data_IF_643235916318
#
_entry.id   IF_643235916318
#
_cell.length_a   1.000
_cell.length_b   1.000
_cell.length_c   1.000
_cell.angle_alpha   90.00
_cell.angle_beta   90.00
_cell.angle_gamma   90.00
#
_symmetry.space_group_name_H-M   'P 1'
#
loop_
_entity.id
_entity.type
_entity.pdbx_description
1 polymer ?
#
# COMPACT_ATOMS: atom_id res chain seq x y z
N UNK A 1 -4.54 13.79 -44.07
CA UNK A 1 -5.11 14.46 -42.98
C UNK A 1 -4.56 15.58 -42.49
N UNK A 2 -4.89 16.60 -42.17
CA UNK A 2 -5.01 17.83 -41.21
C UNK A 2 -3.78 17.70 -40.04
N UNK A 3 -2.73 18.61 -39.95
CA UNK A 3 -1.62 18.41 -39.29
C UNK A 3 -1.24 19.66 -38.60
N UNK A 4 -0.70 19.37 -37.45
CA UNK A 4 -0.52 20.76 -36.77
C UNK A 4 1.07 21.05 -36.52
N UNK A 5 2.07 22.18 -37.25
CA UNK A 5 3.35 22.23 -36.93
C UNK A 5 3.86 22.85 -35.94
N UNK A 6 4.63 22.48 -35.16
CA UNK A 6 5.30 23.45 -33.76
C UNK A 6 6.17 24.31 -34.55
N UNK A 7 5.64 25.57 -34.14
CA UNK A 7 7.03 26.85 -34.28
C UNK A 7 8.17 27.23 -33.63
N UNK A 8 7.96 26.23 -31.91
CA UNK A 8 9.52 26.39 -31.71
C UNK A 8 10.46 25.63 -32.12
N UNK A 9 9.96 24.36 -32.35
CA UNK A 9 11.21 23.17 -33.37
C UNK A 9 10.98 23.50 -34.70
N UNK A 10 10.36 23.86 -35.26
CA UNK A 10 9.96 23.23 -37.02
C UNK A 10 10.63 22.54 -37.60
N UNK A 11 10.29 21.50 -36.73
CA UNK A 11 10.64 20.06 -37.34
C UNK A 11 9.73 18.79 -36.86
N UNK A 12 8.81 18.93 -36.09
CA UNK A 12 8.05 18.17 -35.53
C UNK A 12 6.43 18.69 -35.83
N UNK A 13 5.85 17.54 -36.53
CA UNK A 13 4.29 17.68 -36.82
C UNK A 13 3.66 16.68 -36.26
N UNK A 14 2.31 16.91 -36.15
CA UNK A 14 0.89 15.94 -35.40
C UNK A 14 -0.22 16.14 -36.42
N UNK A 15 -0.52 14.66 -36.33
CA UNK A 15 -1.47 14.89 -37.51
C UNK A 15 -2.79 14.61 -36.10
N UNK A 16 -4.31 15.78 -36.59
CA UNK A 16 -5.58 16.10 -35.70
C UNK A 16 -5.87 14.40 -34.53
N UNK A 17 -6.19 13.36 -35.28
CA UNK A 17 -6.14 12.15 -34.59
C UNK A 17 -5.19 11.81 -33.44
N UNK A 18 -3.58 12.29 -33.55
CA UNK A 18 -2.62 11.63 -32.77
C UNK A 18 -2.91 12.76 -31.54
N UNK A 19 -3.64 14.59 -31.88
CA UNK A 19 -3.41 14.75 -30.85
C UNK A 19 -4.79 14.65 -29.65
N UNK A 20 -5.66 14.34 -30.44
CA UNK A 20 -7.28 14.07 -29.76
C UNK A 20 -7.31 12.62 -29.06
N UNK A 21 -6.04 11.62 -29.55
CA UNK A 21 -6.14 10.79 -28.73
C UNK A 21 -4.88 10.43 -27.70
N UNK A 22 -3.63 11.16 -27.81
CA UNK A 22 -2.48 11.21 -27.16
C UNK A 22 -2.61 12.37 -26.28
N UNK A 23 -3.07 13.77 -26.41
CA UNK A 23 -3.21 14.85 -25.73
C UNK A 23 -4.42 15.77 -25.83
N UNK A 24 -5.82 14.50 -25.38
CA UNK A 24 -6.66 15.19 -25.26
C UNK A 24 -6.75 16.33 -24.13
N UNK A 25 -7.69 17.56 -24.49
CA UNK A 25 -7.82 18.93 -23.76
C UNK A 25 -6.26 19.86 -24.26
N UNK A 26 -5.60 19.67 -25.18
CA UNK A 26 -4.84 20.41 -25.16
C UNK A 26 -5.26 21.44 -26.83
N UNK A 27 -5.37 22.61 -26.54
CA UNK A 27 -5.74 23.70 -27.84
C UNK A 27 -4.72 23.43 -28.90
N UNK A 28 -4.38 23.47 -30.07
CA UNK A 28 -4.14 23.50 -31.18
C UNK A 28 -3.15 24.15 -31.47
N UNK A 29 -3.20 25.56 -30.87
CA UNK A 29 -2.63 26.90 -30.34
C UNK A 29 -1.04 26.41 -29.79
N UNK A 30 -1.06 25.84 -28.61
CA UNK A 30 -0.46 25.14 -27.60
C UNK A 30 0.21 24.38 -27.97
N UNK A 31 -0.02 23.54 -28.72
CA UNK A 31 0.30 22.18 -29.74
C UNK A 31 1.57 23.20 -30.62
N UNK A 32 1.13 23.87 -31.84
CA UNK A 32 1.27 25.22 -32.62
C UNK A 32 2.67 25.43 -31.92
N UNK A 33 2.19 26.80 -30.53
CA UNK A 33 3.26 27.25 -29.94
C UNK A 33 4.48 26.13 -29.45
N UNK A 34 4.30 25.35 -28.45
CA UNK A 34 5.32 24.30 -28.49
C UNK A 34 4.76 22.88 -28.30
N UNK A 35 5.48 21.75 -29.14
CA UNK A 35 4.98 20.30 -29.22
C UNK A 35 5.08 19.48 -28.14
N UNK A 36 4.42 18.57 -28.51
CA UNK A 36 4.68 17.41 -26.84
C UNK A 36 6.62 16.81 -26.86
N UNK A 37 7.31 16.97 -27.87
CA UNK A 37 8.69 16.74 -28.16
C UNK A 37 9.33 17.93 -27.33
N UNK A 38 9.12 19.40 -27.55
CA UNK A 38 9.58 20.48 -26.63
C UNK A 38 8.95 20.61 -25.55
N UNK A 39 8.13 20.34 -24.86
CA UNK A 39 7.56 20.10 -23.98
C UNK A 39 7.76 18.89 -22.53
N UNK A 40 8.53 18.04 -23.52
CA UNK A 40 9.35 16.59 -22.37
C UNK A 40 8.23 15.76 -22.60
N UNK A 41 6.57 15.81 -23.23
CA UNK A 41 5.84 14.96 -22.75
C UNK A 41 5.39 14.13 -24.23
N UNK A 42 6.27 13.86 -24.62
CA UNK A 42 5.68 13.24 -26.17
C UNK A 42 5.90 11.77 -25.53
N UNK A 43 4.31 11.24 -26.37
CA UNK A 43 4.26 9.58 -26.21
C UNK A 43 4.24 9.16 -27.45
N UNK A 44 5.56 9.25 -28.45
CA UNK A 44 6.27 8.47 -29.27
C UNK A 44 6.65 7.49 -28.94
N UNK A 45 6.58 6.36 -29.46
CA UNK A 45 7.25 5.34 -29.34
C UNK A 45 8.91 5.28 -29.09
N UNK A 46 9.61 6.62 -29.81
CA UNK A 46 10.72 6.57 -30.15
C UNK A 46 11.09 7.38 -28.47
N UNK A 47 10.77 8.55 -28.63
CA UNK A 47 10.92 9.61 -27.12
C UNK A 47 10.00 8.61 -25.97
N UNK A 48 9.53 7.63 -25.83
CA UNK A 48 9.34 6.79 -24.56
C UNK A 48 10.34 5.78 -24.35
N UNK A 49 10.96 5.73 -25.58
CA UNK A 49 12.07 3.97 -25.69
C UNK A 49 13.78 5.11 -25.05
N UNK A 50 13.67 6.64 -25.57
CA UNK A 50 14.74 7.58 -25.42
C UNK A 50 14.64 7.15 -23.79
N UNK A 51 16.23 7.30 -23.24
CA UNK A 51 16.77 7.49 -22.13
C UNK A 51 16.32 9.10 -22.12
N UNK A 52 15.10 8.79 -20.93
CA UNK A 52 14.92 10.50 -20.45
C UNK A 52 16.19 10.64 -19.57
N UNK A 53 17.42 11.04 -20.58
CA UNK A 53 18.28 12.14 -19.44
C UNK A 53 17.13 13.72 -18.83
N UNK A 54 16.65 13.17 -17.76
CA UNK A 54 15.83 14.01 -16.95
C UNK A 54 16.88 15.19 -16.96
N UNK A 55 16.23 15.96 -17.58
CA UNK A 55 16.88 17.54 -17.43
C UNK A 55 17.90 17.73 -16.42
N UNK A 56 18.46 18.44 -16.03
CA UNK A 56 19.47 18.69 -14.60
C UNK A 56 18.51 19.92 -14.32
N UNK A 57 17.05 19.35 -13.41
CA UNK A 57 16.44 20.61 -12.89
C UNK A 57 17.81 21.44 -11.64
N UNK A 58 17.40 22.52 -12.36
CA UNK A 58 18.30 22.99 -10.88
C UNK A 58 18.15 22.76 -9.50
N UNK A 59 19.01 22.70 -9.04
CA UNK A 59 18.67 22.17 -7.60
C UNK A 59 17.73 23.39 -7.07
N UNK A 60 16.26 23.13 -6.57
CA UNK A 60 15.57 24.37 -6.02
C UNK A 60 16.43 24.63 -4.74
N UNK A 61 16.72 25.79 -4.68
CA UNK A 61 16.98 26.64 -3.60
C UNK A 61 16.65 26.15 -2.09
N UNK A 62 17.92 25.98 -1.40
CA UNK A 62 17.38 25.75 -0.18
C UNK A 62 16.45 25.66 0.45
N UNK A 63 16.08 26.80 0.49
CA UNK A 63 14.66 26.91 1.16
C UNK A 63 13.23 26.50 -0.02
N UNK A 64 13.63 26.34 -0.89
CA UNK A 64 12.49 25.40 -1.33
C UNK A 64 11.91 24.18 -1.36
N UNK A 65 13.58 23.52 -1.24
CA UNK A 65 13.87 22.15 -0.27
C UNK A 65 13.35 21.92 0.63
N UNK A 66 13.88 23.01 1.59
CA UNK A 66 13.12 22.61 3.08
C UNK A 66 11.49 22.59 3.35
N UNK A 67 11.16 23.66 2.39
CA UNK A 67 9.60 24.13 2.44
C UNK A 67 8.86 22.69 1.69
N UNK A 68 9.42 22.00 0.43
CA UNK A 68 8.98 20.79 0.31
C UNK A 68 8.88 19.71 1.32
N UNK A 69 10.27 19.19 1.70
CA UNK A 69 10.38 18.50 3.15
C UNK A 69 9.46 18.49 3.73
N UNK A 70 9.41 19.92 4.70
CA UNK A 70 8.27 20.39 5.93
C UNK A 70 6.82 19.65 5.38
N UNK A 71 6.38 19.95 4.19
CA UNK A 71 5.13 19.75 3.49
C UNK A 71 4.56 18.09 3.33
N UNK A 72 5.73 17.12 3.16
CA UNK A 72 5.93 15.91 2.80
C UNK A 72 5.98 15.29 4.20
N UNK A 73 6.57 15.77 5.55
CA UNK A 73 6.36 15.92 7.12
C UNK A 73 5.33 15.88 7.58
N UNK A 74 4.76 16.61 7.03
CA UNK A 74 3.37 17.17 7.57
C UNK A 74 2.10 16.27 6.53
N UNK A 75 2.59 15.75 5.63
CA UNK A 75 1.73 14.95 5.16
C UNK A 75 1.43 13.34 5.99
N UNK A 76 2.95 13.24 6.32
CA UNK A 76 3.10 11.96 6.87
C UNK A 76 3.01 11.67 8.13
N UNK A 77 2.93 12.83 8.12
CA UNK A 77 2.79 13.01 10.63
C UNK A 77 1.38 12.18 11.22
N UNK A 78 -0.17 12.48 10.02
CA UNK A 78 -0.98 11.40 10.36
C UNK A 78 -0.60 9.91 10.68
N UNK A 79 0.35 9.70 9.69
CA UNK A 79 0.52 7.98 9.39
C UNK A 79 1.55 7.26 10.80
N UNK A 80 2.32 8.95 11.19
CA UNK A 80 3.16 8.27 11.60
C UNK A 80 2.73 8.00 13.32
N UNK A 81 1.67 8.88 13.51
CA UNK A 81 0.62 9.15 14.65
C UNK A 81 0.09 7.72 14.61
N UNK A 82 -0.30 7.22 13.89
CA UNK A 82 -1.62 6.00 13.94
C UNK A 82 -0.36 4.96 14.00
N UNK A 83 0.58 4.55 13.56
CA UNK A 83 1.83 3.60 13.99
C UNK A 83 2.05 3.73 15.15
N UNK A 84 2.00 4.81 16.05
CA UNK A 84 2.48 5.07 17.20
C UNK A 84 1.31 4.28 17.93
N UNK A 85 -0.15 4.89 17.80
CA UNK A 85 -1.08 4.40 18.41
C UNK A 85 -1.42 2.83 18.48
N UNK A 86 -1.16 2.51 16.83
CA UNK A 86 -0.85 0.67 16.94
C UNK A 86 0.04 0.10 17.68
N UNK A 87 1.24 0.57 17.79
CA UNK A 87 2.23 0.27 18.64
C UNK A 87 2.04 0.39 20.63
N UNK A 88 1.39 1.29 20.83
CA UNK A 88 1.39 1.23 22.22
C UNK A 88 -0.29 0.76 22.61
N UNK A 89 -1.32 0.14 21.74
CA UNK A 89 -2.43 -0.67 21.88
C UNK A 89 -1.89 -1.92 21.56
N UNK A 90 -1.01 -2.55 21.17
CA UNK A 90 -0.35 -3.85 21.13
C UNK A 90 0.40 -3.80 22.25
N UNK A 91 1.44 -3.21 22.61
CA UNK A 91 2.44 -3.07 24.20
C UNK A 91 1.15 -3.08 25.40
N UNK A 92 0.00 -2.71 25.55
CA UNK A 92 -0.83 -2.68 26.22
C UNK A 92 -1.29 -3.59 26.56
N UNK A 93 -2.11 -4.90 25.45
CA UNK A 93 -2.27 -5.92 25.07
C UNK A 93 -1.22 -7.24 25.59
N UNK A 94 -0.07 -6.46 25.63
CA UNK A 94 1.01 -7.50 25.15
C UNK A 94 1.34 -7.63 27.45
N UNK A 95 1.27 -6.37 27.66
CA UNK A 95 1.43 -6.16 29.32
C UNK A 95 0.17 -6.84 29.96
N UNK A 96 -1.30 -7.15 29.00
CA UNK A 96 -2.58 -8.05 29.76
C UNK A 96 -2.08 -9.11 29.54
N UNK A 97 -1.31 -9.89 28.46
CA UNK A 97 -1.37 -11.05 28.58
C UNK A 97 -0.42 -11.60 29.87
N UNK A 98 0.97 -10.78 29.90
CA UNK A 98 2.06 -10.71 30.65
C UNK A 98 1.39 -10.90 32.56
N UNK A 99 0.29 -10.46 32.61
CA UNK A 99 -0.04 -9.88 33.94
C UNK A 99 0.89 -8.83 34.79
N UNK A 100 1.66 -8.24 33.85
CA UNK A 100 2.48 -6.67 34.82
C UNK A 100 1.87 -5.55 34.34
N UNK A 101 2.66 -4.78 35.11
CA UNK A 101 2.27 -3.14 34.53
C UNK A 101 2.83 -2.57 33.28
N UNK A 102 2.70 -1.45 32.93
CA UNK A 102 2.72 -0.91 31.35
C UNK A 102 4.18 -0.87 31.53
N UNK A 103 4.36 -0.01 32.32
CA UNK A 103 6.32 -0.13 32.46
C UNK A 103 7.44 -1.12 32.42
N UNK A 104 6.74 -1.74 32.75
CA UNK A 104 7.20 -3.26 33.46
C UNK A 104 7.74 -4.15 31.38
N UNK A 105 6.91 -3.55 30.95
CA UNK A 105 7.06 -4.49 29.56
C UNK A 105 8.13 -4.30 28.93
N UNK A 106 8.92 -5.65 28.57
CA UNK A 106 10.32 -6.05 27.85
C UNK A 106 10.35 -6.11 26.41
N UNK A 107 10.06 -5.93 25.49
CA UNK A 107 9.79 -5.76 24.47
C UNK A 107 10.92 -6.60 23.92
N UNK A 108 11.48 -7.90 23.41
CA UNK A 108 12.41 -8.47 22.45
C UNK A 108 13.03 -7.81 21.53
N UNK A 109 13.70 -7.13 21.12
CA UNK A 109 14.28 -7.31 19.88
C UNK A 109 14.40 -8.01 18.55
N UNK A 110 13.98 -8.17 17.79
CA UNK A 110 14.57 -9.81 16.73
C UNK A 110 15.89 -9.05 15.76
N UNK A 111 16.84 -9.97 16.00
CA UNK A 111 17.61 -9.77 15.28
C UNK A 111 17.50 -9.51 13.73
N UNK A 112 18.10 -8.27 13.36
CA UNK A 112 17.47 -7.85 11.67
C UNK A 112 19.02 -8.53 10.95
N UNK A 113 18.42 -9.31 9.65
CA UNK A 113 19.89 -8.79 8.87
C UNK A 113 19.44 -7.37 8.38
N UNK A 114 20.38 -6.42 8.02
CA UNK A 114 20.09 -5.26 7.38
C UNK A 114 19.92 -4.79 5.96
N UNK A 115 18.86 -6.41 5.10
CA UNK A 115 18.71 -6.43 3.69
C UNK A 115 17.58 -6.64 4.28
N UNK A 116 17.07 -7.59 4.54
CA UNK A 116 16.13 -8.36 4.79
C UNK A 116 14.35 -7.95 5.07
N UNK A 117 13.53 -7.62 4.08
CA UNK A 117 12.27 -7.03 4.68
C UNK A 117 11.59 -8.00 4.87
N UNK A 118 10.71 -7.94 6.50
CA UNK A 118 9.91 -9.31 6.89
C UNK A 118 8.41 -8.57 6.48
N UNK A 119 7.81 -9.72 5.64
CA UNK A 119 6.31 -9.67 5.63
C UNK A 119 5.33 -10.30 7.06
N UNK A 120 4.33 -10.26 6.72
CA UNK A 120 3.31 -10.85 7.55
C UNK A 120 2.62 -12.10 6.48
N UNK A 121 3.66 -13.71 7.03
CA UNK A 121 2.46 -14.62 6.30
C UNK A 121 1.01 -14.89 6.46
N UNK A 122 0.54 -14.09 6.95
CA UNK A 122 -0.99 -13.60 6.31
C UNK A 122 -1.71 -12.75 5.34
N UNK A 123 -1.10 -11.80 5.53
CA UNK A 123 -1.55 -10.91 4.53
C UNK A 123 -1.04 -10.21 3.52
N UNK A 124 0.52 -10.72 3.71
CA UNK A 124 1.80 -10.20 2.68
C UNK A 124 2.34 -8.92 2.98
N UNK A 125 1.77 -8.29 4.26
CA UNK A 125 1.96 -6.78 3.93
C UNK A 125 3.32 -6.84 4.73
N UNK A 126 4.34 -5.54 4.02
CA UNK A 126 5.30 -5.65 4.78
C UNK A 126 5.62 -5.36 5.97
N UNK A 127 5.96 -5.77 6.92
CA UNK A 127 6.44 -5.25 8.78
C UNK A 127 7.56 -4.27 8.74
N UNK A 128 7.23 -3.32 9.36
CA UNK A 128 7.86 -2.18 9.73
C UNK A 128 9.05 -2.32 10.72
N UNK A 129 8.54 -2.57 12.01
CA UNK A 129 8.77 -2.69 13.33
C UNK A 129 8.10 -3.80 14.25
N UNK A 130 6.91 -3.70 14.70
CA UNK A 130 6.33 -4.60 15.62
C UNK A 130 5.65 -5.82 15.10
N UNK A 131 5.61 -7.07 15.32
CA UNK A 131 5.27 -8.25 15.24
C UNK A 131 5.01 -9.19 16.31
N UNK A 132 4.24 -9.89 15.65
CA UNK A 132 3.97 -11.51 16.85
C UNK A 132 4.77 -12.05 15.69
N UNK A 133 6.09 -13.07 16.57
CA UNK A 133 6.15 -13.66 15.93
C UNK A 133 6.44 -15.07 16.89
N UNK A 134 6.18 -16.53 15.72
CA UNK A 134 6.23 -17.60 16.32
C UNK A 134 7.40 -17.96 17.11
N UNK A 135 7.60 -18.48 18.69
CA UNK A 135 9.24 -18.64 18.95
C UNK A 135 9.50 -20.11 18.98
N UNK A 136 9.09 -21.02 18.17
CA UNK A 136 9.20 -22.21 18.15
C UNK A 136 10.47 -22.17 16.90
N UNK A 137 12.05 -22.73 16.79
CA UNK A 137 12.75 -22.61 16.51
C UNK A 137 12.23 -23.15 14.81
N UNK A 138 11.13 -24.13 14.84
CA UNK A 138 11.35 -24.39 13.45
C UNK A 138 10.06 -23.66 12.50
N UNK A 139 9.42 -23.11 13.32
CA UNK A 139 8.53 -21.93 12.96
C UNK A 139 9.17 -20.55 12.35
N UNK A 140 8.59 -20.24 11.65
CA UNK A 140 8.63 -18.49 11.78
C UNK A 140 8.09 -18.02 11.08
N UNK A 141 6.81 -18.06 11.46
CA UNK A 141 5.56 -17.29 11.77
C UNK A 141 5.47 -16.14 11.65
N UNK A 142 5.73 -15.07 10.99
CA UNK A 142 5.30 -13.81 11.27
C UNK A 142 3.85 -12.96 11.18
N UNK A 143 3.52 -12.13 12.34
CA UNK A 143 1.79 -11.65 12.47
C UNK A 143 2.41 -10.03 12.08
N UNK A 144 1.51 -9.09 11.50
CA UNK A 144 1.26 -7.85 11.49
C UNK A 144 0.54 -7.21 12.66
N UNK A 145 0.23 -6.40 13.04
CA UNK A 145 -0.39 -5.69 14.17
C UNK A 145 -1.63 -5.57 13.39
N UNK A 146 -2.02 -5.05 12.44
CA UNK A 146 -3.23 -5.35 11.66
C UNK A 146 -3.79 -7.16 11.90
N UNK A 147 -3.22 -7.73 11.30
CA UNK A 147 -4.31 -8.74 11.40
C UNK A 147 -3.72 -9.49 13.00
N UNK A 148 -2.93 -9.21 13.84
CA UNK A 148 -3.47 -9.15 15.27
C UNK A 148 -4.52 -8.21 15.82
N UNK A 149 -4.93 -7.55 15.42
CA UNK A 149 -6.35 -6.50 15.75
C UNK A 149 -7.63 -7.20 15.07
N UNK A 150 -7.12 -7.97 13.83
CA UNK A 150 -8.31 -8.80 13.40
C UNK A 150 -8.66 -9.59 13.85
N UNK A 151 -7.94 -10.49 14.24
CA UNK A 151 -8.10 -11.85 14.89
C UNK A 151 -8.87 -11.20 16.26
N UNK A 152 -8.84 -10.77 16.83
CA UNK A 152 -9.25 -10.16 18.21
C UNK A 152 -10.35 -9.83 17.95
N UNK A 153 -10.83 -9.38 16.73
CA UNK A 153 -12.20 -8.69 16.53
C UNK A 153 -12.70 -9.80 16.29
N UNK A 154 -12.49 -10.91 16.28
CA UNK A 154 -13.17 -12.39 15.55
C UNK A 154 -13.27 -11.98 14.01
N UNK A 155 -12.07 -11.57 13.27
CA UNK A 155 -12.45 -11.03 12.26
C UNK A 155 -11.11 -12.33 11.60
N UNK A 156 -11.39 -13.43 10.18
CA UNK A 156 -10.16 -13.71 10.23
C UNK A 156 -9.45 -13.21 8.90
N UNK A 157 -7.99 -12.78 9.57
CA UNK A 157 -7.53 -11.72 9.48
C UNK A 157 -6.78 -12.11 7.65
N UNK A 158 -6.75 -10.97 7.02
CA UNK A 158 -6.34 -11.11 5.11
C UNK A 158 -7.64 -10.44 4.63
N UNK A 159 -8.81 -10.77 4.97
CA UNK A 159 -9.67 -10.01 3.96
C UNK A 159 -10.38 -11.03 2.59
N UNK A 160 -11.08 -10.63 1.77
CA UNK A 160 -11.09 -11.34 0.40
C UNK A 160 -10.00 -11.35 -0.31
N UNK A 161 -8.59 -10.56 -0.10
CA UNK A 161 -7.58 -10.68 -0.75
C UNK A 161 -6.35 -11.71 -0.38
N UNK A 162 -6.89 -12.17 0.74
CA UNK A 162 -5.70 -13.62 1.08
C UNK A 162 -6.52 -14.63 0.47
N UNK A 163 -7.61 -14.69 -0.10
CA UNK A 163 -8.47 -15.47 -1.18
C UNK A 163 -8.12 -15.55 -2.37
N UNK A 164 -7.20 -14.21 -2.86
CA UNK A 164 -6.84 -13.97 -4.66
C UNK A 164 -6.11 -14.32 -4.55
N UNK A 165 -4.61 -14.04 -4.08
CA UNK A 165 -3.48 -14.33 -3.89
C UNK A 165 -3.20 -16.17 -3.49
N UNK A 166 -4.05 -16.78 -3.22
CA UNK A 166 -3.83 -18.38 -2.72
C UNK A 166 -4.65 -19.36 -3.78
N UNK A 167 -5.59 -18.35 -4.93
CA UNK A 167 -5.75 -18.69 -6.37
C UNK A 167 -4.87 -19.00 -7.27
N UNK A 168 -4.07 -17.83 -7.38
CA UNK A 168 -2.74 -17.97 -7.70
C UNK A 168 -1.86 -18.79 -7.46
N UNK A 169 -1.35 -19.05 -6.30
CA UNK A 169 -0.80 -19.93 -5.66
C UNK A 169 -1.03 -21.79 -6.21
N UNK A 170 -2.81 -21.63 -5.65
CA UNK A 170 -3.22 -22.97 -6.36
C UNK A 170 -3.26 -23.39 -7.44
N UNK A 171 -3.64 -22.51 -8.19
CA UNK A 171 -3.89 -22.83 -9.63
C UNK A 171 -2.26 -23.06 -10.74
N UNK A 172 -1.06 -22.64 -9.68
CA UNK A 172 0.08 -22.83 -10.36
C UNK A 172 0.76 -24.54 -10.11
N UNK A 173 0.12 -25.24 -8.69
CA UNK A 173 0.40 -26.42 -8.00
C UNK A 173 0.10 -27.62 -8.56
N UNK A 174 -1.79 -26.61 -9.40
CA UNK A 174 -2.24 -27.92 -10.19
C UNK A 174 -1.92 -28.15 -11.84
N UNK A 175 -0.75 -27.37 -12.37
CA UNK A 175 -0.47 -27.53 -13.50
C UNK A 175 0.57 -28.85 -14.10
N UNK A 176 0.15 -30.31 -13.48
CA UNK A 176 0.06 -30.74 -14.94
C UNK A 176 -0.74 -32.39 -15.56
N UNK A 177 -0.63 -32.11 -16.42
CA UNK A 177 -1.25 -33.75 -17.13
C UNK A 177 -2.71 -34.32 -16.96
N UNK A 178 -3.41 -33.85 -17.32
CA UNK A 178 -4.21 -34.83 -18.88
C UNK A 178 -4.23 -34.26 -20.04
N UNK A 179 -4.51 -34.99 -20.85
CA UNK A 179 -4.14 -34.63 -22.12
C UNK A 179 -5.27 -35.36 -22.94
N UNK A 180 -6.32 -34.47 -23.29
CA UNK A 180 -7.82 -34.78 -24.08
C UNK A 180 -7.81 -33.48 -25.28
N UNK A 181 -7.58 -33.91 -26.33
CA UNK A 181 -8.06 -33.39 -27.71
C UNK A 181 -9.19 -33.40 -27.49
N UNK A 182 -10.34 -31.87 -27.61
CA UNK A 182 -11.20 -31.39 -28.40
C UNK A 182 -11.39 -29.93 -28.58
N UNK A 183 -11.34 -30.16 -29.78
CA UNK A 183 -11.79 -28.78 -31.15
C UNK A 183 -12.99 -27.79 -30.71
N UNK A 184 -13.40 -26.93 -30.31
CA UNK A 184 -14.15 -26.03 -30.73
C UNK A 184 -14.18 -25.04 -29.79
N UNK A 185 -14.21 -23.82 -31.09
CA UNK A 185 -13.98 -22.35 -31.12
C UNK A 185 -15.46 -21.46 -30.13
N UNK A 186 -14.92 -20.90 -29.49
CA UNK A 186 -15.95 -19.90 -28.32
C UNK A 186 -15.49 -18.70 -28.74
N UNK A 187 -16.36 -17.53 -28.33
CA UNK A 187 -15.74 -16.25 -28.88
C UNK A 187 -15.25 -15.28 -27.38
N UNK A 188 -14.72 -14.62 -27.73
CA UNK A 188 -13.95 -13.40 -26.71
C UNK A 188 -15.23 -12.91 -26.31
N UNK A 189 -15.83 -12.77 -25.23
CA UNK A 189 -16.87 -11.44 -24.01
C UNK A 189 -15.92 -10.77 -23.45
N UNK A 190 -16.38 -9.44 -23.31
CA UNK A 190 -15.68 -8.89 -22.87
C UNK A 190 -16.53 -8.62 -21.44
N UNK A 191 -15.01 -8.04 -20.54
CA UNK A 191 -15.58 -8.25 -18.83
C UNK A 191 -16.61 -6.89 -18.83
N UNK A 192 -17.94 -6.97 -18.75
CA UNK A 192 -18.89 -6.37 -17.80
C UNK A 192 -18.89 -6.46 -15.99
N UNK A 193 -18.92 -5.32 -15.73
CA UNK A 193 -19.02 -4.71 -14.41
C UNK A 193 -20.33 -4.49 -14.15
N UNK A 194 -21.62 -5.46 -13.93
CA UNK A 194 -22.80 -4.84 -13.22
C UNK A 194 -23.20 -5.93 -11.49
N UNK A 195 -23.52 -5.75 -10.58
CA UNK A 195 -24.11 -4.37 -9.88
C UNK A 195 -23.41 -4.92 -8.55
N UNK A 196 -23.73 -3.73 -7.76
CA UNK A 196 -23.35 -3.39 -6.15
C UNK A 196 -24.77 -4.29 -5.74
N UNK A 197 -24.45 -5.56 -4.75
CA UNK A 197 -25.75 -5.40 -3.39
C UNK A 197 -24.78 -5.39 -2.54
N UNK A 198 -25.15 -4.58 -1.39
CA UNK A 198 -24.56 -4.40 0.37
C UNK A 198 -25.04 -5.93 0.57
N UNK A 199 -24.15 -6.23 1.65
CA UNK A 199 -23.96 -7.65 2.47
C UNK A 199 -23.51 -6.95 3.89
N UNK A 200 -24.66 -6.94 4.41
CA UNK A 200 -24.27 -7.19 6.10
C UNK A 200 -24.17 -8.53 6.56
N UNK A 201 -23.23 -8.32 7.58
CA UNK A 201 -22.35 -9.50 8.14
C UNK A 201 -23.68 -10.13 8.62
N UNK A 202 -24.02 -11.18 8.15
CA UNK A 202 -24.72 -12.18 7.97
C UNK A 202 -24.44 -13.71 7.02
N UNK A 203 -23.82 -14.87 8.04
CA UNK A 203 -23.18 -15.85 7.51
C UNK A 203 -24.03 -16.81 6.87
N UNK A 204 -23.55 -17.36 5.61
CA UNK A 204 -23.69 -18.58 4.88
C UNK A 204 -22.73 -18.83 3.98
N UNK A 205 -22.09 -19.88 3.81
CA UNK A 205 -22.03 -20.76 2.30
C UNK A 205 -20.91 -20.56 1.44
N UNK A 206 -18.93 -20.03 2.20
CA UNK A 206 -18.81 -21.08 1.56
C UNK A 206 -17.16 -21.09 2.70
N UNK A 207 -18.08 -22.09 3.86
CA UNK A 207 -17.18 -21.94 4.97
C UNK A 207 -15.73 -23.33 4.23
N UNK A 208 -14.82 -23.01 4.67
CA UNK A 208 -13.64 -23.94 5.04
C UNK A 208 -13.36 -24.57 4.42
N UNK A 209 -11.37 -23.67 3.71
CA UNK A 209 -10.69 -24.85 3.54
C UNK A 209 -9.85 -24.36 4.80
N UNK A 210 -9.58 -23.61 5.46
CA UNK A 210 -8.50 -23.61 6.50
C UNK A 210 -9.90 -23.86 7.90
N UNK A 211 -8.78 -24.35 9.23
CA UNK A 211 -9.42 -24.56 10.54
C UNK A 211 -9.10 -22.91 10.93
N UNK A 212 -10.54 -23.20 11.86
CA UNK A 212 -10.30 -22.03 12.35
C UNK A 212 -9.18 -21.28 13.41
N UNK A 213 -8.76 -20.44 13.08
CA UNK A 213 -7.99 -19.36 13.82
C UNK A 213 -8.34 -18.77 14.95
N UNK A 214 -8.80 -18.40 16.17
CA UNK A 214 -9.30 -17.92 16.75
C UNK A 214 -7.63 -17.35 18.32
N UNK A 215 -8.12 -16.32 18.95
CA UNK A 215 -7.38 -15.66 20.00
C UNK A 215 -7.82 -16.55 20.89
N UNK A 216 -7.13 -16.38 22.02
CA UNK A 216 -7.55 -17.07 24.04
C UNK A 216 -8.26 -15.71 24.32
N UNK A 217 -8.99 -16.26 25.47
CA UNK A 217 -9.59 -15.19 26.19
C UNK A 217 -8.97 -14.11 26.96
N UNK A 218 -7.66 -14.20 26.98
CA UNK A 218 -6.93 -13.13 27.12
C UNK A 218 -6.25 -11.88 26.27
N UNK A 219 -6.62 -12.42 25.22
CA UNK A 219 -6.12 -11.55 24.19
C UNK A 219 -4.79 -12.22 23.03
N UNK A 220 -4.19 -13.43 24.02
CA UNK A 220 -3.35 -13.83 23.23
C UNK A 220 -3.59 -14.55 22.17
N UNK A 221 -2.38 -14.61 21.19
CA UNK A 221 -3.00 -15.20 19.73
C UNK A 221 -2.06 -16.41 19.20
N UNK A 222 -2.90 -17.90 19.07
CA UNK A 222 -1.91 -18.93 19.26
C UNK A 222 -1.69 -18.63 17.75
N UNK A 223 -0.10 -19.58 17.37
CA UNK A 223 0.55 -19.79 16.16
C UNK A 223 -0.43 -20.48 14.97
N UNK A 224 -0.80 -20.03 14.01
CA UNK A 224 -2.24 -20.52 13.26
C UNK A 224 -1.72 -21.76 12.88
N UNK A 225 -2.65 -23.11 12.88
CA UNK A 225 -2.47 -24.86 12.37
C UNK A 225 -1.52 -24.36 10.70
N UNK A 226 -0.87 -25.77 10.98
CA UNK A 226 -0.09 -25.77 9.46
C UNK A 226 -0.88 -25.80 8.36
N UNK A 227 -1.71 -25.98 8.18
CA UNK A 227 -2.99 -25.48 6.99
C UNK A 227 -2.38 -24.05 6.23
N UNK A 228 -2.26 -23.45 7.69
CA UNK A 228 -2.69 -21.60 7.28
C UNK A 228 -0.76 -21.01 7.70
N UNK A 229 0.12 -21.79 6.90
CA UNK A 229 1.82 -22.11 7.59
C UNK A 229 2.31 -22.41 9.05
N UNK A 230 1.21 -22.23 10.20
CA UNK A 230 1.98 -22.19 10.95
C UNK A 230 1.90 -23.53 11.87
N UNK A 231 2.70 -23.49 13.24
CA UNK A 231 2.83 -24.85 13.79
C UNK A 231 1.69 -24.94 14.57
N UNK A 232 1.01 -24.30 14.83
CA UNK A 232 -0.44 -24.74 15.71
C UNK A 232 -0.03 -24.74 17.05
N UNK A 233 1.34 -24.34 17.68
CA UNK A 233 1.40 -25.10 18.98
C UNK A 233 1.97 -23.89 20.21
N UNK A 234 2.46 -23.10 19.57
CA UNK A 234 2.70 -21.65 20.93
C UNK A 234 2.27 -20.86 20.49
N UNK A 235 2.14 -19.72 21.46
CA UNK A 235 1.98 -18.38 21.20
C UNK A 235 2.67 -17.20 21.10
N UNK A 236 2.52 -16.38 19.80
CA UNK A 236 3.29 -15.53 19.08
C UNK A 236 3.36 -14.67 19.92
N UNK A 237 4.61 -14.33 20.26
CA UNK A 237 5.48 -13.00 21.12
C UNK A 237 5.54 -12.16 20.40
N UNK A 238 5.32 -11.01 20.55
CA UNK A 238 5.55 -9.50 20.60
C UNK A 238 6.90 -9.14 20.64
N UNK A 239 7.71 -8.88 19.34
CA UNK A 239 8.89 -8.63 19.25
C UNK A 239 8.92 -7.47 18.43
N UNK A 240 9.99 -6.40 18.01
CA UNK A 240 10.46 -5.27 17.43
C UNK A 240 11.59 -5.53 16.66
N UNK A 241 11.89 -4.65 15.83
CA UNK A 241 12.64 -4.80 14.86
C UNK A 241 13.81 -3.29 15.45
N UNK A 242 13.01 -2.28 15.55
CA UNK A 242 14.06 -0.89 16.17
C UNK A 242 14.38 -0.58 17.70
N UNK A 243 14.72 0.35 18.25
CA UNK A 243 15.28 0.19 19.19
C UNK A 243 13.86 1.07 19.98
N UNK A 244 14.09 0.59 21.54
CA UNK A 244 12.83 1.13 22.31
C UNK A 244 12.31 2.55 21.68
N UNK A 245 11.13 3.04 21.86
CA UNK A 245 10.62 4.43 21.95
C UNK A 245 11.23 5.34 20.18
N UNK A 246 11.46 4.39 19.80
CA UNK A 246 12.21 4.87 18.28
C UNK A 246 10.95 5.66 17.45
N UNK A 247 9.53 5.03 17.15
CA UNK A 247 8.63 5.60 16.36
C UNK A 247 8.19 7.09 17.03
N UNK A 248 8.32 6.81 18.54
CA UNK A 248 7.63 7.99 19.50
C UNK A 248 9.28 9.23 19.59
N UNK A 249 10.06 9.21 19.54
CA UNK A 249 11.13 10.01 18.91
C UNK A 249 10.82 10.58 17.70
N UNK A 250 10.78 9.75 16.67
CA UNK A 250 10.49 10.42 15.31
C UNK A 250 9.04 11.37 15.39
N UNK A 251 8.01 10.65 16.08
CA UNK A 251 7.08 11.21 15.67
C UNK A 251 7.42 12.97 16.75
N UNK A 252 7.67 13.06 17.81
CA UNK A 252 7.86 14.09 18.85
C UNK A 252 9.09 15.00 17.81
N UNK A 253 10.29 14.39 16.75
CA UNK A 253 10.69 15.60 16.02
C UNK A 253 10.42 15.93 14.87
N UNK A 254 9.24 15.08 14.48
CA UNK A 254 8.32 15.47 13.27
C UNK A 254 7.30 16.73 13.55
N UNK A 255 6.98 16.34 14.65
CA UNK A 255 5.94 17.26 15.40
C UNK A 255 6.22 18.44 15.65
N UNK A 256 7.77 19.01 16.39
CA UNK A 256 8.51 19.57 16.71
C UNK A 256 8.95 20.91 15.02
N UNK A 257 9.26 19.69 14.06
CA UNK A 257 9.79 20.38 13.14
C UNK A 257 8.66 20.94 11.98
N UNK A 258 7.30 20.46 12.05
CA UNK A 258 6.11 20.69 11.38
C UNK A 258 5.57 21.89 12.59
N UNK A 259 5.76 22.17 13.45
CA UNK A 259 5.01 22.97 14.79
C UNK A 259 4.49 24.89 14.26
N UNK A 260 4.96 24.78 13.34
CA UNK A 260 4.94 26.26 12.65
C UNK A 260 5.07 26.49 11.33
N UNK A 261 4.85 24.98 10.55
CA UNK A 261 4.87 25.06 9.43
C UNK A 261 3.89 24.81 8.96
N UNK A 262 3.15 25.88 7.84
CA UNK A 262 1.73 26.34 7.33
C UNK A 262 1.48 25.78 6.10
N UNK A 263 1.19 25.22 5.35
CA UNK A 263 0.90 24.15 4.32
C UNK A 263 0.65 25.98 3.44
N UNK A 264 1.21 26.35 2.21
CA UNK A 264 1.37 27.67 1.61
C UNK A 264 0.01 26.82 0.78
N UNK A 265 -0.67 27.97 0.69
CA UNK A 265 -2.66 27.94 0.48
C UNK A 265 -2.18 28.14 -1.47
N UNK A 266 -1.94 26.49 -1.93
CA UNK A 266 -1.47 26.72 -2.84
C UNK A 266 -3.30 26.36 -3.43
N UNK A 267 -3.65 26.99 -4.03
CA UNK A 267 -5.31 26.33 -5.34
C UNK A 267 -4.45 26.03 -6.17
N UNK A 268 -4.96 24.67 -5.84
CA UNK A 268 -4.71 23.39 -7.23
C UNK A 268 -5.75 23.55 -7.92
N UNK A 269 -6.07 24.40 -9.20
CA UNK A 269 -7.42 24.38 -9.55
C UNK A 269 -8.00 23.50 -10.11
N UNK A 270 -8.96 22.48 -9.16
CA UNK A 270 -9.32 20.85 -8.69
C UNK A 270 -8.19 20.04 -9.04
N UNK A 271 -8.26 19.20 -7.67
CA UNK A 271 -7.56 18.40 -7.13
C UNK A 271 -7.65 17.42 -8.72
N UNK A 272 -6.63 16.01 -9.06
CA UNK A 272 -7.04 15.55 -10.11
C UNK A 272 -8.12 14.38 -9.77
N UNK A 273 -9.43 14.60 -10.96
CA UNK A 273 -10.54 13.87 -11.13
C UNK A 273 -10.11 12.31 -11.10
N UNK A 274 -9.22 11.27 -11.43
CA UNK A 274 -8.86 10.28 -10.63
C UNK A 274 -8.56 10.14 -9.51
N UNK A 275 -8.46 11.22 -8.48
CA UNK A 275 -7.59 11.13 -7.14
C UNK A 275 -9.27 11.17 -6.59
N UNK A 276 -9.64 12.06 -6.90
CA UNK A 276 -10.80 12.76 -6.61
C UNK A 276 -12.34 11.11 -7.22
N UNK A 277 -12.15 10.47 -7.50
CA UNK A 277 -12.67 9.13 -8.67
C UNK A 277 -12.82 8.20 -7.48
N UNK A 278 -11.73 7.77 -6.64
CA UNK A 278 -11.67 7.10 -5.34
C UNK A 278 -12.43 7.73 -3.89
N UNK A 279 -12.64 8.67 -3.92
CA UNK A 279 -13.71 9.46 -2.79
C UNK A 279 -15.03 9.90 -3.17
N UNK A 280 -15.39 9.61 -4.69
CA UNK A 280 -16.77 9.97 -4.77
C UNK A 280 -17.89 8.35 -4.85
N UNK A 281 -17.32 7.26 -5.09
CA UNK A 281 -18.07 6.01 -5.35
C UNK A 281 -17.99 5.36 -4.00
N UNK A 282 -17.34 6.19 -2.59
CA UNK A 282 -17.71 5.50 -1.36
C UNK A 282 -18.18 6.09 -0.89
N UNK A 283 -19.24 7.10 -0.80
CA UNK A 283 -19.93 7.56 0.12
C UNK A 283 -21.55 7.09 0.73
N UNK A 284 -21.02 5.66 1.42
CA UNK A 284 -22.10 5.15 2.26
C UNK A 284 -21.31 4.29 3.10
N UNK A 285 -19.81 4.56 3.70
CA UNK A 285 -19.72 4.21 5.26
C UNK A 285 -18.05 5.27 5.75
N UNK A 286 -18.42 5.82 6.68
CA UNK A 286 -17.07 7.02 7.19
C UNK A 286 -16.10 6.24 7.68
N UNK A 287 -16.02 4.57 8.48
CA UNK A 287 -15.40 3.97 8.77
C UNK A 287 -14.38 3.17 7.10
N UNK A 288 -14.46 3.10 6.19
CA UNK A 288 -13.61 2.94 5.21
C UNK A 288 -12.85 3.57 4.49
N UNK A 289 -12.88 4.74 5.01
CA UNK A 289 -12.51 6.14 4.13
C UNK A 289 -10.56 6.28 4.55
N UNK A 290 -10.56 5.82 5.36
CA UNK A 290 -9.29 5.70 6.19
C UNK A 290 -7.95 4.64 6.10
N UNK A 291 -9.10 3.21 6.09
CA UNK A 291 -8.06 2.10 4.73
C UNK A 291 -7.76 1.86 3.67
N UNK A 292 -8.88 3.00 2.58
CA UNK A 292 -7.89 3.08 1.56
C UNK A 292 -6.94 4.30 1.00
N UNK A 293 -7.03 5.37 1.76
CA UNK A 293 -5.85 6.29 1.41
C UNK A 293 -4.56 5.33 2.13
N UNK A 294 -5.01 4.18 3.10
CA UNK A 294 -3.91 4.19 3.78
C UNK A 294 -2.89 3.08 2.81
N UNK A 295 -3.82 2.37 1.84
CA UNK A 295 -3.44 1.04 0.87
C UNK A 295 -2.78 1.57 -0.41
N UNK A 296 -3.07 2.60 -0.79
CA UNK A 296 -2.57 3.69 -1.63
C UNK A 296 -1.36 3.88 -1.35
N UNK A 297 -0.93 5.35 -0.51
CA UNK A 297 0.17 5.36 0.08
C UNK A 297 1.16 4.65 0.50
N UNK A 298 0.76 3.17 1.16
CA UNK A 298 1.72 2.26 1.78
C UNK A 298 2.25 1.51 0.06
N UNK A 299 1.38 1.59 -0.94
CA UNK A 299 2.41 0.59 -2.32
C UNK A 299 3.08 1.61 -2.73
N UNK A 300 2.62 3.05 -3.34
CA UNK A 300 3.29 3.70 -4.00
C UNK A 300 4.45 4.74 -3.22
N UNK A 301 4.72 5.41 -2.13
CA UNK A 301 5.29 6.27 -1.48
C UNK A 301 6.24 5.82 -0.37
N UNK A 302 5.72 4.76 -0.29
CA UNK A 302 6.74 4.94 1.88
C UNK A 302 7.89 3.76 1.02
N UNK A 303 7.85 3.15 0.62
CA UNK A 303 8.78 1.77 -0.05
C UNK A 303 10.34 2.75 -0.13
N UNK A 304 10.27 3.51 -0.81
CA UNK A 304 11.48 4.31 -0.93
C UNK A 304 12.15 5.43 -0.42
N UNK A 305 11.36 5.33 0.84
CA UNK A 305 11.71 6.91 1.76
C UNK A 305 12.44 6.74 3.22
N UNK A 306 12.35 5.20 3.66
CA UNK A 306 13.04 4.15 4.62
C UNK A 306 14.23 3.67 4.32
N UNK A 307 14.80 3.65 3.09
CA UNK A 307 16.25 3.56 2.43
C UNK A 307 16.96 4.44 1.90
N UNK A 308 17.38 5.82 2.36
CA UNK A 308 17.95 6.46 2.89
C UNK A 308 18.67 6.72 4.34
#
# INVERSE_FOLDING_TARGET
GAVVYCHNCKTKRYCYPCLENWYPGKAKEEIENACPVCCGNCNCKACLRANIVVSRHEEPGPNVKLQRLLHLLHGVLPLLRQIYLEQESEIEIEAKIQGIELAEVKIIRAQLDEVERRYCDNCNTSIVDFLRNCPNPDCSYDLCLTCCRELRKGCQPGGSQAYSSHRQFIERSHGKDTDVKHTTRAPRKKSGWEGAQAAECSTTDVVGQFPEWNTNADGSIPCPPKERGGCGSKILELRRSFKTNWVSKLLNNAEKLTYNFQVPNVDFPNGCPSCHLIVANDCKNPERQELAEVTVMTTFCIVPVLWI
#
